data_IF_978770162966
#
_entry.id   IF_978770162966
#
_cell.length_a   1.000
_cell.length_b   1.000
_cell.length_c   1.000
_cell.angle_alpha   90.00
_cell.angle_beta   90.00
_cell.angle_gamma   90.00
#
_symmetry.space_group_name_H-M   'P 1'
#
loop_
_entity.id
_entity.type
_entity.pdbx_description
1 polymer ?
#
# COMPACT_ATOMS: atom_id res chain seq x y z
N UNK A 1 29.45 80.52 1.03
CA UNK A 1 28.42 79.64 -0.26
C UNK A 1 29.28 78.43 0.11
N UNK A 2 29.15 77.25 1.03
CA UNK A 2 30.07 76.00 1.36
C UNK A 2 29.12 74.70 1.88
N UNK A 3 27.53 75.51 2.28
CA UNK A 3 26.83 74.65 3.11
C UNK A 3 25.30 74.21 2.18
N UNK A 4 25.51 74.35 1.54
CA UNK A 4 24.33 73.71 -0.06
C UNK A 4 24.94 72.89 -0.28
N UNK A 5 26.01 72.37 -0.45
CA UNK A 5 26.88 71.20 -1.25
C UNK A 5 26.64 70.10 -1.02
N UNK A 6 27.07 69.90 0.41
CA UNK A 6 26.75 69.11 1.46
C UNK A 6 25.56 68.56 1.95
N UNK A 7 24.82 69.00 1.39
CA UNK A 7 23.13 68.73 1.74
C UNK A 7 22.48 67.67 0.61
N UNK A 8 22.81 68.53 -0.52
CA UNK A 8 22.53 67.49 -2.09
C UNK A 8 23.17 66.26 -2.33
N UNK A 9 24.57 65.73 -1.31
CA UNK A 9 25.03 64.59 -1.87
C UNK A 9 24.56 63.71 -0.83
N UNK A 10 24.09 63.90 0.62
CA UNK A 10 23.47 63.06 1.62
C UNK A 10 22.14 62.74 0.88
N UNK A 11 20.98 63.82 0.49
CA UNK A 11 19.64 62.96 -0.47
C UNK A 11 19.74 61.90 -1.26
N UNK A 12 20.94 62.22 -2.14
CA UNK A 12 21.05 61.26 -2.86
C UNK A 12 21.43 59.70 -3.43
N UNK A 13 22.57 59.77 -1.84
CA UNK A 13 22.61 58.90 -1.26
C UNK A 13 21.63 57.48 -0.31
N UNK A 14 20.85 59.15 -0.01
CA UNK A 14 19.54 57.95 1.36
C UNK A 14 18.86 57.81 0.41
N UNK A 15 18.45 58.23 -1.37
CA UNK A 15 17.58 57.69 -2.11
C UNK A 15 17.76 56.42 -2.70
N UNK A 16 19.07 56.77 -3.05
CA UNK A 16 19.97 55.27 -3.55
C UNK A 16 19.65 54.16 -2.45
N UNK A 17 19.67 54.26 -1.13
CA UNK A 17 19.64 53.13 -0.35
C UNK A 17 18.77 52.85 0.28
N UNK A 18 17.59 53.69 0.23
CA UNK A 18 15.79 53.26 -0.22
C UNK A 18 15.45 52.15 -1.11
N UNK A 19 15.63 52.76 -2.27
CA UNK A 19 15.25 51.92 -3.26
C UNK A 19 15.76 50.44 -3.40
N UNK A 20 17.15 50.58 -2.92
CA UNK A 20 18.04 49.06 -2.86
C UNK A 20 17.50 48.35 -1.71
N UNK A 21 17.56 49.02 -0.12
CA UNK A 21 16.26 48.15 0.73
C UNK A 21 15.11 47.66 0.38
N UNK A 22 14.28 48.49 0.12
CA UNK A 22 13.15 48.12 -0.90
C UNK A 22 13.15 47.19 -1.44
N UNK A 23 13.94 46.70 -2.45
CA UNK A 23 14.66 45.49 -3.47
C UNK A 23 14.49 44.47 -2.72
N UNK A 24 15.32 44.69 -1.64
CA UNK A 24 16.12 43.50 -0.92
C UNK A 24 14.74 43.18 0.12
N UNK A 25 13.70 43.45 0.97
CA UNK A 25 13.10 43.18 1.58
C UNK A 25 11.58 42.46 0.82
N UNK A 26 11.12 43.06 -0.28
CA UNK A 26 10.54 42.34 -1.42
C UNK A 26 10.92 40.89 -1.44
N UNK A 27 11.94 40.89 -2.25
CA UNK A 27 12.25 39.16 -2.11
C UNK A 27 12.72 38.94 -1.25
N UNK A 28 12.85 38.99 -0.08
CA UNK A 28 12.43 38.18 1.17
C UNK A 28 11.27 37.65 0.96
N UNK A 29 10.23 38.93 1.18
CA UNK A 29 8.91 38.00 1.25
C UNK A 29 8.67 37.28 0.60
N UNK A 30 8.84 37.41 -1.07
CA UNK A 30 8.80 36.58 -2.16
C UNK A 30 9.19 34.79 -1.41
N UNK A 31 10.37 35.07 -1.18
CA UNK A 31 10.75 33.98 -0.74
C UNK A 31 10.55 33.06 0.39
N UNK A 32 9.64 33.61 1.13
CA UNK A 32 8.56 33.56 2.46
C UNK A 32 7.98 32.59 1.31
N UNK A 33 7.05 33.41 0.46
CA UNK A 33 6.43 32.74 0.13
C UNK A 33 5.99 31.53 -0.55
N UNK A 34 7.21 31.89 -1.45
CA UNK A 34 7.85 30.41 -2.32
C UNK A 34 7.61 29.16 -0.99
N UNK A 35 8.31 29.63 -0.14
CA UNK A 35 9.14 28.43 0.96
C UNK A 35 7.46 27.42 1.83
N UNK A 36 6.28 28.85 1.86
CA UNK A 36 5.16 28.39 2.05
C UNK A 36 4.33 27.47 0.99
N UNK A 37 4.65 28.13 -0.29
CA UNK A 37 3.78 27.20 -1.15
C UNK A 37 4.45 25.62 -1.26
N UNK A 38 5.83 25.91 -1.21
CA UNK A 38 6.38 24.18 -1.53
C UNK A 38 6.03 23.34 0.10
N UNK A 39 5.88 24.30 0.88
CA UNK A 39 5.45 23.19 2.06
C UNK A 39 4.29 22.89 2.01
N UNK A 40 2.77 23.95 1.27
CA UNK A 40 1.81 23.25 1.05
C UNK A 40 1.72 22.02 0.20
N UNK A 41 2.42 21.98 -0.12
CA UNK A 41 2.36 21.08 -2.05
C UNK A 41 2.73 19.77 -1.18
N UNK A 42 3.80 20.22 -0.28
CA UNK A 42 4.49 18.57 0.28
C UNK A 42 3.46 18.03 0.97
N UNK A 43 2.66 18.94 2.16
CA UNK A 43 1.81 18.40 2.61
C UNK A 43 0.64 18.06 1.86
N UNK A 44 0.05 18.81 0.89
CA UNK A 44 -1.02 17.98 -0.28
C UNK A 44 -0.47 16.77 -0.89
N UNK A 45 0.66 16.61 -1.24
CA UNK A 45 1.17 15.19 -1.52
C UNK A 45 1.34 14.13 -0.52
N UNK A 46 1.62 14.33 0.67
CA UNK A 46 1.24 13.41 1.46
C UNK A 46 0.23 12.60 2.27
N UNK A 47 -1.16 14.30 1.96
CA UNK A 47 -2.20 13.70 2.01
C UNK A 47 -2.83 12.85 0.60
N UNK A 48 -2.00 13.00 -0.12
CA UNK A 48 -2.79 12.33 -1.19
C UNK A 48 -1.90 11.25 -1.57
N UNK A 49 -0.75 10.74 -0.92
CA UNK A 49 -0.04 9.48 -0.28
C UNK A 49 -1.12 8.51 0.82
N UNK A 50 -1.24 9.54 1.91
CA UNK A 50 -1.95 8.39 2.65
C UNK A 50 -3.43 8.05 2.26
N UNK A 51 -4.25 8.70 1.46
CA UNK A 51 -5.51 8.06 0.59
C UNK A 51 -4.87 6.87 -0.23
N UNK A 52 -4.04 7.09 -1.18
CA UNK A 52 -3.48 5.92 -2.01
C UNK A 52 -2.88 4.76 -1.13
N UNK A 53 -2.54 4.89 -0.46
CA UNK A 53 -2.30 3.93 1.13
C UNK A 53 -3.70 3.03 1.37
N UNK A 54 -4.65 4.27 2.04
CA UNK A 54 -5.88 3.24 2.46
C UNK A 54 -6.67 2.76 1.26
N UNK A 55 -6.88 3.15 0.09
CA UNK A 55 -6.90 3.02 -1.52
C UNK A 55 -6.68 1.39 -1.42
N UNK A 56 -5.30 1.10 -1.91
CA UNK A 56 -4.16 -0.24 -1.94
C UNK A 56 -4.40 -1.07 -0.94
N UNK A 57 -4.59 -1.13 -0.06
CA UNK A 57 -5.14 -2.05 1.01
C UNK A 57 -6.72 -2.11 1.18
N UNK A 58 -7.29 -1.46 1.24
CA UNK A 58 -9.02 -1.97 0.83
C UNK A 58 -9.12 -2.37 -0.57
N UNK A 59 -8.99 -1.98 -1.31
CA UNK A 59 -8.77 -2.60 -3.11
C UNK A 59 -8.28 -4.06 -2.71
N UNK A 60 -7.12 -4.35 -2.26
CA UNK A 60 -6.32 -5.43 -2.50
C UNK A 60 -7.39 -6.09 -1.39
N UNK A 61 -7.61 -6.23 -0.41
CA UNK A 61 -8.29 -6.66 1.06
C UNK A 61 -9.58 -7.57 0.16
N UNK A 62 -10.60 -6.39 -0.03
CA UNK A 62 -11.82 -6.63 -0.49
C UNK A 62 -11.75 -7.41 -1.78
N UNK A 63 -10.31 -7.28 -2.93
CA UNK A 63 -10.53 -8.60 -4.22
C UNK A 63 -10.15 -9.89 -3.76
N UNK A 64 -8.44 -9.91 -2.73
CA UNK A 64 -8.37 -11.36 -2.22
C UNK A 64 -9.43 -11.92 -1.53
N UNK A 65 -10.19 -11.23 -0.53
CA UNK A 65 -11.54 -11.66 0.27
C UNK A 65 -12.76 -12.57 -0.91
N UNK A 66 -13.15 -11.53 -1.50
CA UNK A 66 -14.07 -12.52 -2.84
C UNK A 66 -13.53 -13.51 -3.11
N UNK A 67 -12.25 -13.71 -3.55
CA UNK A 67 -11.95 -14.54 -4.28
C UNK A 67 -11.96 -15.90 -3.53
N UNK A 68 -11.76 -15.49 -1.86
CA UNK A 68 -11.28 -16.35 -0.84
C UNK A 68 -12.80 -17.14 -0.90
N UNK A 69 -14.01 -16.77 -0.87
CA UNK A 69 -14.99 -16.77 -0.05
C UNK A 69 -15.65 -17.61 -1.65
N UNK A 70 -15.23 -17.21 -2.72
CA UNK A 70 -15.42 -18.14 -3.76
C UNK A 70 -15.41 -19.52 -3.56
N UNK A 71 -14.03 -19.77 -3.53
CA UNK A 71 -12.64 -20.55 -3.21
C UNK A 71 -13.42 -21.41 -1.78
N UNK A 72 -13.85 -20.79 -1.40
CA UNK A 72 -14.29 -21.61 0.00
C UNK A 72 -15.77 -22.28 -0.20
N UNK A 73 -16.69 -21.67 -0.95
CA UNK A 73 -17.78 -22.08 -1.61
C UNK A 73 -17.86 -23.46 -2.38
N UNK A 74 -16.72 -23.24 -3.23
CA UNK A 74 -16.40 -24.50 -4.27
C UNK A 74 -15.89 -25.51 -3.29
N UNK A 75 -15.51 -25.32 -2.32
CA UNK A 75 -14.62 -26.38 -1.42
C UNK A 75 -15.80 -27.37 -0.52
N UNK A 76 -16.86 -26.66 -0.12
CA UNK A 76 -18.23 -27.01 0.45
C UNK A 76 -18.98 -27.99 -0.59
N UNK A 77 -19.21 -27.62 -2.13
CA UNK A 77 -19.77 -28.15 -2.92
C UNK A 77 -19.36 -29.28 -3.37
N UNK A 78 -18.41 -29.16 -3.22
CA UNK A 78 -17.61 -30.47 -3.87
C UNK A 78 -17.53 -31.58 -2.60
N UNK A 79 -17.09 -31.11 -1.25
CA UNK A 79 -17.37 -31.96 0.23
C UNK A 79 -19.12 -32.59 0.04
N UNK A 80 -19.77 -31.71 0.02
CA UNK A 80 -21.15 -31.78 0.07
C UNK A 80 -21.72 -32.90 -1.17
N UNK A 81 -21.44 -32.21 -2.09
CA UNK A 81 -21.54 -33.91 -3.46
C UNK A 81 -20.91 -34.98 -3.19
N UNK A 82 -19.66 -34.94 -2.79
CA UNK A 82 -19.16 -36.35 -2.54
C UNK A 82 -19.95 -37.42 -1.47
N UNK A 83 -20.71 -36.38 0.00
CA UNK A 83 -21.13 -36.98 0.90
C UNK A 83 -22.33 -37.83 0.04
N UNK A 84 -22.91 -37.02 -1.07
CA UNK A 84 -24.57 -37.19 -1.39
C UNK A 84 -24.10 -38.46 -1.77
N UNK A 85 -23.44 -38.59 -2.50
CA UNK A 85 -22.25 -39.56 -3.50
C UNK A 85 -22.18 -40.95 -3.27
N UNK A 86 -21.62 -40.73 -1.64
CA UNK A 86 -21.40 -41.85 -0.72
C UNK A 86 -22.57 -42.18 -0.06
N UNK A 87 -23.65 -41.55 0.24
CA UNK A 87 -24.61 -41.94 0.90
C UNK A 87 -25.85 -42.71 -0.40
N UNK A 88 -26.09 -42.34 -1.25
CA UNK A 88 -25.88 -43.60 -3.05
C UNK A 88 -25.44 -44.44 -2.56
N UNK A 89 -24.53 -44.82 -2.15
CA UNK A 89 -23.41 -46.11 -1.93
C UNK A 89 -23.69 -47.06 -0.63
N UNK A 90 -24.04 -45.98 0.22
CA UNK A 90 -24.79 -46.49 1.49
C UNK A 90 -26.24 -47.11 1.43
N UNK A 91 -27.17 -46.91 0.49
CA UNK A 91 -28.05 -46.62 0.05
C UNK A 91 -28.61 -48.35 -0.54
N UNK A 92 -28.02 -48.14 -1.48
CA UNK A 92 -27.27 -49.41 -2.45
C UNK A 92 -27.12 -50.52 -1.53
N UNK A 93 -26.01 -50.54 -0.55
CA UNK A 93 -25.61 -51.55 -0.14
C UNK A 93 -26.61 -52.13 0.86
N UNK A 94 -27.10 -51.41 1.69
CA UNK A 94 -28.81 -51.61 2.36
C UNK A 94 -29.33 -52.45 1.78
N UNK A 95 -30.10 -52.03 0.63
CA UNK A 95 -30.99 -52.91 -0.25
C UNK A 95 -30.62 -53.92 -0.42
N UNK A 96 -29.28 -54.41 -0.62
CA UNK A 96 -28.16 -55.93 -0.70
C UNK A 96 -28.18 -56.47 0.60
N UNK A 97 -28.84 -55.99 1.79
CA UNK A 97 -28.83 -56.46 3.07
C UNK A 97 -27.08 -56.55 3.92
N UNK A 98 -26.71 -55.45 3.08
CA UNK A 98 -24.82 -54.98 3.91
C UNK A 98 -24.79 -53.91 5.00
N UNK A 99 -23.85 -53.84 6.23
CA UNK A 99 -24.28 -52.62 7.11
C UNK A 99 -22.90 -51.59 7.06
N UNK A 100 -23.21 -50.83 6.23
CA UNK A 100 -21.92 -49.73 5.42
C UNK A 100 -21.58 -49.02 6.60
N UNK A 101 -22.30 -48.99 7.83
CA UNK A 101 -22.56 -47.93 8.82
C UNK A 101 -21.23 -47.06 9.18
N UNK A 102 -20.11 -48.01 9.29
CA UNK A 102 -18.56 -47.79 10.07
C UNK A 102 -17.96 -47.13 8.39
N UNK A 103 -18.24 -47.74 7.45
CA UNK A 103 -17.77 -46.60 6.22
C UNK A 103 -18.36 -45.61 5.82
N UNK A 104 -19.37 -45.39 6.16
CA UNK A 104 -20.27 -44.30 5.95
C UNK A 104 -19.46 -43.09 7.41
N UNK A 105 -19.23 -43.28 8.24
CA UNK A 105 -18.79 -42.78 9.57
C UNK A 105 -17.44 -42.36 9.12
N UNK A 106 -16.35 -42.78 8.58
CA UNK A 106 -15.28 -43.11 8.50
C UNK A 106 -14.90 -41.67 7.11
N UNK A 107 -15.82 -41.93 6.11
CA UNK A 107 -15.97 -40.72 5.14
C UNK A 107 -16.42 -39.32 5.56
N UNK A 108 -17.56 -39.49 6.53
CA UNK A 108 -17.53 -38.33 6.77
C UNK A 108 -16.68 -37.67 7.68
N UNK A 109 -16.24 -38.59 8.30
CA UNK A 109 -14.41 -38.09 9.17
C UNK A 109 -13.98 -37.22 8.04
N UNK A 110 -13.18 -38.15 6.72
CA UNK A 110 -12.44 -37.75 5.86
C UNK A 110 -13.07 -36.41 5.26
N UNK A 111 -13.87 -36.50 4.92
CA UNK A 111 -14.56 -35.29 3.84
C UNK A 111 -14.39 -34.05 5.28
N UNK A 112 -14.83 -33.87 6.00
CA UNK A 112 -14.64 -32.86 6.93
C UNK A 112 -13.14 -32.11 7.65
N UNK A 113 -12.17 -32.97 7.44
CA UNK A 113 -10.59 -33.28 7.63
C UNK A 113 -10.37 -32.42 6.12
N UNK A 114 -10.81 -32.80 5.00
CA UNK A 114 -10.52 -32.10 3.83
C UNK A 114 -11.10 -31.09 3.59
N UNK A 115 -12.02 -30.91 3.87
CA UNK A 115 -12.89 -29.43 3.79
C UNK A 115 -12.16 -28.23 4.95
N UNK A 116 -11.84 -28.53 6.10
CA UNK A 116 -10.62 -27.86 7.20
C UNK A 116 -9.56 -27.30 6.68
N UNK A 117 -9.21 -28.33 5.80
CA UNK A 117 -8.11 -28.42 5.54
C UNK A 117 -7.70 -27.53 4.32
N UNK A 118 -8.82 -27.10 3.56
CA UNK A 118 -8.89 -26.64 2.31
C UNK A 118 -9.31 -24.89 2.83
N UNK A 119 -10.02 -24.93 3.84
CA UNK A 119 -9.67 -23.89 4.32
C UNK A 119 -9.03 -23.18 5.12
N UNK A 120 -8.10 -23.78 5.82
CA UNK A 120 -7.11 -22.70 6.29
C UNK A 120 -5.58 -22.90 5.12
N UNK A 121 -5.69 -23.73 4.15
CA UNK A 121 -4.89 -23.51 3.02
C UNK A 121 -5.42 -22.21 2.62
N UNK A 122 -6.77 -22.12 2.12
CA UNK A 122 -7.06 -20.86 1.70
C UNK A 122 -6.82 -19.26 2.63
N UNK A 123 -6.99 -19.49 3.71
CA UNK A 123 -6.26 -18.67 4.57
C UNK A 123 -4.88 -18.28 4.82
N UNK A 124 -3.93 -18.98 4.45
CA UNK A 124 -2.74 -18.96 4.10
C UNK A 124 -2.34 -18.18 2.74
N UNK A 125 -2.79 -19.02 1.70
CA UNK A 125 -3.22 -17.90 0.39
C UNK A 125 -3.00 -16.48 0.38
N UNK A 126 -4.50 -16.05 1.31
CA UNK A 126 -4.55 -14.41 1.99
C UNK A 126 -3.15 -14.00 2.30
N UNK A 127 -2.65 -14.79 3.64
CA UNK A 127 -1.94 -14.36 3.82
C UNK A 127 -0.11 -13.88 3.26
N UNK A 128 -0.36 -14.60 2.57
CA UNK A 128 0.78 -15.13 1.11
C UNK A 128 0.95 -13.66 0.36
N UNK A 129 -0.62 -13.50 0.21
CA UNK A 129 -0.46 -12.76 -1.22
C UNK A 129 -0.56 -11.34 -0.38
N UNK A 130 -0.70 -10.78 0.77
CA UNK A 130 -0.75 -9.71 1.38
C UNK A 130 0.49 -8.90 1.88
N UNK A 131 1.54 -10.32 1.59
CA UNK A 131 2.97 -10.05 1.99
C UNK A 131 3.51 -8.91 0.67
N UNK A 132 2.62 -8.54 -0.44
CA UNK A 132 3.26 -7.88 -1.61
C UNK A 132 2.90 -6.68 -1.40
N UNK A 133 1.74 -6.38 -0.82
CA UNK A 133 1.43 -4.80 -0.19
C UNK A 133 1.84 -4.20 0.75
N UNK A 134 2.50 -5.27 1.55
CA UNK A 134 3.23 -4.78 3.09
C UNK A 134 4.47 -3.80 2.94
N UNK A 135 4.87 -4.56 2.04
CA UNK A 135 6.70 -4.00 1.41
C UNK A 135 6.25 -2.76 1.02
N UNK A 136 5.04 -2.20 0.19
CA UNK A 136 4.34 -0.93 -0.43
C UNK A 136 4.25 0.07 0.90
N UNK A 137 3.61 -0.57 1.57
CA UNK A 137 3.39 0.27 2.78
C UNK A 137 4.58 0.35 3.97
N UNK A 138 5.89 0.08 3.36
CA UNK A 138 7.03 0.43 4.20
C UNK A 138 7.61 1.65 3.39
N UNK A 139 7.49 1.38 2.09
CA UNK A 139 8.19 2.38 1.37
C UNK A 139 7.28 3.65 0.79
N UNK A 140 6.05 3.35 1.59
CA UNK A 140 5.03 4.62 1.83
C UNK A 140 5.49 5.83 3.03
N UNK A 141 5.92 4.88 3.92
CA UNK A 141 6.39 5.39 5.26
C UNK A 141 7.34 6.09 4.40
N UNK A 142 8.37 5.36 4.32
CA UNK A 142 9.88 6.15 4.31
C UNK A 142 9.68 7.86 3.16
N UNK A 143 8.43 7.70 2.49
CA UNK A 143 8.40 8.43 1.59
C UNK A 143 7.55 9.81 2.65
N UNK A 144 6.91 9.44 3.16
CA UNK A 144 6.07 10.54 4.16
C UNK A 144 7.12 10.92 4.96
N UNK A 145 8.08 10.48 5.48
CA UNK A 145 9.03 10.62 6.73
C UNK A 145 9.63 11.55 6.06
N UNK A 146 9.97 11.41 4.44
CA UNK A 146 10.67 12.05 3.27
C UNK A 146 10.13 13.74 3.25
N UNK A 147 8.92 13.70 3.16
CA UNK A 147 8.08 14.83 3.17
C UNK A 147 7.96 15.54 4.39
N UNK A 148 8.14 15.37 5.45
CA UNK A 148 8.17 15.71 6.63
C UNK A 148 9.60 16.16 6.92
N UNK A 149 10.33 15.59 6.65
CA UNK A 149 11.70 15.90 6.37
C UNK A 149 12.00 17.58 5.61
N UNK A 150 11.72 17.57 4.29
CA UNK A 150 12.01 18.84 3.43
C UNK A 150 10.77 20.05 4.49
N UNK A 151 9.69 19.83 4.88
CA UNK A 151 8.98 20.43 5.44
C UNK A 151 10.32 21.32 6.59
N UNK A 152 10.37 20.51 7.17
CA UNK A 152 11.30 20.72 8.42
C UNK A 152 12.65 21.91 7.71
N UNK A 153 12.97 20.90 6.99
CA UNK A 153 14.40 21.75 6.53
C UNK A 153 13.70 23.12 5.62
N UNK A 154 12.81 23.44 5.23
CA UNK A 154 12.26 24.14 4.37
C UNK A 154 11.37 25.91 5.70
N UNK A 155 11.16 25.22 6.81
CA UNK A 155 11.14 26.20 8.32
C UNK A 155 12.62 26.82 8.61
N UNK A 156 13.99 25.59 8.52
CA UNK A 156 14.87 25.98 8.81
C UNK A 156 15.42 27.09 8.27
N UNK A 157 15.14 27.25 6.84
CA UNK A 157 16.14 28.33 5.91
C UNK A 157 15.75 29.96 6.32
N UNK A 158 14.82 30.62 6.88
CA UNK A 158 15.07 31.59 7.40
C UNK A 158 16.47 32.08 8.64
N UNK A 159 16.14 31.21 9.63
CA UNK A 159 16.60 30.70 10.86
C UNK A 159 18.58 30.73 10.63
N UNK A 160 18.43 29.48 9.40
CA UNK A 160 19.67 29.18 9.42
C UNK A 160 20.64 30.31 8.11
N UNK A 161 19.60 30.96 7.84
CA UNK A 161 20.56 32.63 6.94
C UNK A 161 20.52 33.79 7.52
N UNK A 162 20.89 33.40 8.94
CA UNK A 162 21.24 34.89 10.01
C UNK A 162 22.64 35.73 9.60
N UNK A 163 22.10 36.68 8.81
CA UNK A 163 23.00 37.88 8.81
C UNK A 163 22.98 39.04 8.55
N UNK A 164 23.46 40.05 9.72
CA UNK A 164 22.81 41.70 9.60
C UNK A 164 22.88 42.19 7.92
N UNK A 165 23.79 42.00 7.28
CA UNK A 165 23.33 42.63 6.11
C UNK A 165 22.28 42.03 4.97
N UNK A 166 21.24 42.63 4.92
CA UNK A 166 20.34 41.72 4.44
C UNK A 166 20.00 41.35 2.67
N UNK A 167 21.17 41.83 2.03
CA UNK A 167 21.95 41.20 0.30
C UNK A 167 22.08 39.63 0.95
N UNK A 168 23.14 39.67 1.87
CA UNK A 168 23.81 38.34 2.03
C UNK A 168 22.78 37.05 3.24
N UNK A 169 21.88 37.81 3.56
CA UNK A 169 20.89 37.11 3.90
C UNK A 169 20.12 36.56 2.65
N UNK A 170 19.27 37.78 1.82
CA UNK A 170 18.41 36.89 0.86
C UNK A 170 19.45 36.17 -0.31
N UNK A 171 21.13 35.88 -0.35
CA UNK A 171 22.10 35.36 -1.44
C UNK A 171 21.71 33.50 -0.53
N UNK A 172 21.69 33.84 0.97
CA UNK A 172 21.92 32.54 1.54
C UNK A 172 20.75 31.66 1.61
N UNK A 173 18.90 32.69 1.23
CA UNK A 173 17.97 32.17 1.36
C UNK A 173 17.68 31.36 0.20
N UNK A 174 18.06 32.16 -1.03
CA UNK A 174 18.09 32.16 -2.53
C UNK A 174 18.43 31.19 -3.06
N UNK A 175 19.65 30.85 -2.43
CA UNK A 175 20.77 29.28 -2.35
C UNK A 175 19.77 27.97 -1.94
N UNK A 176 19.74 28.10 -0.80
CA UNK A 176 18.92 27.07 0.27
C UNK A 176 17.73 27.09 -0.67
N UNK A 177 17.02 27.69 -1.00
CA UNK A 177 15.99 27.55 -1.79
C UNK A 177 15.89 26.43 -3.01
N UNK A 178 16.98 27.12 -3.59
CA UNK A 178 17.10 26.36 -5.05
C UNK A 178 17.98 25.06 -4.35
N UNK A 179 18.54 24.57 -3.30
CA UNK A 179 18.82 23.19 -3.06
C UNK A 179 17.47 22.04 -2.62
N UNK A 180 16.66 23.43 -2.12
CA UNK A 180 15.22 22.25 -2.30
C UNK A 180 14.35 21.66 -2.92
N UNK A 181 14.54 23.01 -4.01
CA UNK A 181 13.69 22.65 -5.28
C UNK A 181 14.02 21.10 -5.57
N UNK A 182 15.15 20.90 -5.89
CA UNK A 182 16.45 19.86 -6.34
C UNK A 182 15.45 18.63 -5.35
N UNK A 183 15.28 18.97 -4.04
CA UNK A 183 14.80 17.32 -2.94
C UNK A 183 13.51 17.63 -3.00
N UNK A 184 12.57 18.11 -3.65
CA UNK A 184 11.29 17.83 -3.86
C UNK A 184 11.05 17.72 -5.27
N UNK A 185 11.78 17.93 -6.18
CA UNK A 185 11.83 17.29 -7.50
C UNK A 185 12.44 15.36 -7.69
N UNK A 186 13.13 14.76 -6.66
CA UNK A 186 13.16 13.74 -6.38
C UNK A 186 12.55 13.18 -5.15
N UNK A 187 12.07 13.84 -4.13
CA UNK A 187 10.77 13.51 -3.60
C UNK A 187 9.19 13.00 -4.98
N UNK A 188 9.08 13.71 -5.79
CA UNK A 188 7.84 13.95 -6.64
C UNK A 188 8.36 12.50 -7.47
N UNK A 189 9.81 12.14 -7.44
CA UNK A 189 9.84 11.23 -8.67
C UNK A 189 10.38 9.59 -7.64
N UNK A 190 10.10 9.94 -6.44
CA UNK A 190 9.99 8.64 -5.55
C UNK A 190 8.77 8.49 -5.27
N UNK A 191 7.43 9.32 -5.24
CA UNK A 191 6.44 9.18 -5.58
C UNK A 191 5.47 8.58 -6.79
N UNK A 192 6.06 8.97 -8.04
CA UNK A 192 5.93 8.09 -9.08
C UNK A 192 6.56 6.65 -9.09
N UNK A 193 7.34 6.37 -9.04
CA UNK A 193 8.34 4.88 -8.18
C UNK A 193 7.65 4.42 -7.75
N UNK A 194 7.18 5.10 -6.59
CA UNK A 194 6.13 4.01 -5.35
C UNK A 194 5.11 4.07 -5.98
N UNK A 195 4.23 4.67 -6.67
CA UNK A 195 2.78 4.50 -7.29
C UNK A 195 3.04 2.89 -8.45
N UNK A 196 4.02 3.41 -9.10
CA UNK A 196 3.98 1.94 -10.11
C UNK A 196 4.21 0.78 -9.31
N UNK A 197 5.42 0.96 -8.06
CA UNK A 197 5.95 -0.43 -7.24
C UNK A 197 4.29 -0.61 -6.83
N UNK A 198 3.83 0.02 -5.99
CA UNK A 198 2.43 -0.41 -5.82
C UNK A 198 1.08 -1.04 -6.51
N UNK A 199 0.93 -0.24 -7.68
CA UNK A 199 0.17 -1.06 -8.48
C UNK A 199 0.69 -2.54 -8.90
N UNK A 200 1.79 -2.55 -9.48
CA UNK A 200 2.65 -3.78 -9.57
C UNK A 200 2.50 -5.02 -8.36
N UNK A 201 2.92 -4.60 -7.14
CA UNK A 201 2.60 -5.67 -6.13
C UNK A 201 1.50 -6.02 -5.68
N UNK A 202 0.45 -4.72 -6.33
CA UNK A 202 -1.31 -5.24 -5.97
C UNK A 202 -1.30 -6.09 -7.14
N UNK A 203 -0.86 -6.31 -8.67
CA UNK A 203 -1.23 -7.31 -9.21
C UNK A 203 -0.69 -8.38 -8.67
N UNK A 204 0.81 -8.76 -8.92
CA UNK A 204 1.04 -9.89 -8.35
C UNK A 204 1.15 -10.48 -7.29
N UNK A 205 0.72 -9.72 -5.95
CA UNK A 205 -0.11 -10.42 -4.87
C UNK A 205 -1.32 -11.03 -5.07
N UNK A 206 -2.33 -10.35 -5.91
CA UNK A 206 -3.47 -10.90 -6.44
C UNK A 206 -3.25 -11.88 -7.62
N UNK A 207 -2.33 -12.21 -8.38
CA UNK A 207 -2.59 -13.32 -9.22
C UNK A 207 -2.00 -14.09 -8.25
N UNK A 208 -0.62 -14.35 -7.48
CA UNK A 208 -0.16 -15.37 -6.73
C UNK A 208 -1.32 -15.72 -6.01
N UNK A 209 -2.15 -14.69 -5.27
CA UNK A 209 -3.38 -14.93 -4.19
C UNK A 209 -4.36 -16.74 -5.24
N UNK A 210 -4.79 -16.03 -6.53
CA UNK A 210 -5.55 -16.89 -6.98
C UNK A 210 -4.79 -18.37 -7.42
N UNK A 211 -3.39 -18.32 -8.32
CA UNK A 211 -2.74 -19.40 -8.41
C UNK A 211 -2.70 -20.22 -6.57
N UNK A 212 -2.74 -19.66 -5.51
CA UNK A 212 -2.09 -20.30 -4.64
C UNK A 212 -4.14 -20.92 -4.45
N UNK A 213 -4.90 -20.06 -4.54
CA UNK A 213 -6.29 -20.70 -4.07
C UNK A 213 -6.55 -21.76 -5.44
N UNK A 214 -6.42 -21.22 -6.56
CA UNK A 214 -6.34 -22.55 -7.46
C UNK A 214 -5.69 -24.14 -6.85
N UNK A 215 -4.69 -24.26 -6.73
CA UNK A 215 -3.85 -24.96 -5.72
C UNK A 215 -4.81 -26.05 -4.65
N UNK A 216 -5.71 -24.85 -3.91
CA UNK A 216 -5.92 -25.51 -2.93
C UNK A 216 -7.22 -26.05 -3.26
N UNK A 217 -7.74 -25.26 -4.17
CA UNK A 217 -9.20 -26.17 -5.10
C UNK A 217 -8.91 -27.71 -5.63
N UNK A 218 -7.93 -27.90 -6.74
CA UNK A 218 -7.56 -28.87 -7.21
C UNK A 218 -7.27 -29.95 -6.02
N UNK A 219 -5.97 -29.69 -4.86
CA UNK A 219 -5.96 -31.06 -3.97
C UNK A 219 -6.97 -31.31 -3.34
N UNK A 220 -7.82 -30.34 -2.53
CA UNK A 220 -9.16 -30.56 -2.16
C UNK A 220 -9.77 -31.59 -3.04
N UNK A 221 -10.20 -31.00 -4.39
CA UNK A 221 -11.07 -32.21 -5.40
C UNK A 221 -10.19 -33.52 -5.33
N UNK A 222 -9.06 -33.66 -5.42
CA UNK A 222 -8.19 -34.68 -5.54
C UNK A 222 -8.42 -35.61 -4.22
N UNK A 223 -8.18 -35.48 -2.79
CA UNK A 223 -8.77 -35.85 -1.48
C UNK A 223 -10.25 -36.10 -1.57
N UNK A 224 -11.30 -35.55 -1.69
CA UNK A 224 -12.74 -35.38 -2.39
C UNK A 224 -12.76 -37.28 -3.18
N UNK A 225 -12.23 -37.28 -4.44
CA UNK A 225 -12.33 -38.34 -5.18
C UNK A 225 -11.89 -39.42 -4.19
N UNK A 226 -10.87 -39.68 -3.80
CA UNK A 226 -10.19 -40.33 -3.00
C UNK A 226 -10.91 -41.06 -1.83
N UNK A 227 -11.47 -40.27 -1.19
CA UNK A 227 -12.55 -40.33 -0.11
C UNK A 227 -13.66 -40.92 -0.61
N UNK A 228 -14.38 -40.82 -1.72
CA UNK A 228 -15.56 -41.38 -2.49
C UNK A 228 -14.81 -42.90 -2.85
N UNK A 229 -13.89 -43.20 -3.82
CA UNK A 229 -13.65 -44.31 -4.19
C UNK A 229 -13.34 -45.17 -3.22
N UNK A 230 -12.42 -44.65 -2.00
CA UNK A 230 -12.45 -45.33 -0.71
C UNK A 230 -13.63 -45.92 -0.21
N UNK A 231 -14.18 -45.07 0.14
CA UNK A 231 -15.76 -45.36 0.57
C UNK A 231 -16.42 -46.08 0.01
N UNK A 232 -16.82 -46.12 -1.43
CA UNK A 232 -17.36 -47.36 -2.16
C UNK A 232 -16.62 -48.72 -2.08
N UNK A 233 -15.48 -48.28 -2.09
CA UNK A 233 -14.11 -49.56 -1.99
C UNK A 233 -14.73 -50.62 -0.23
N UNK A 234 -14.84 -49.94 0.73
CA UNK A 234 -15.31 -50.15 1.87
C UNK A 234 -16.84 -50.54 2.45
N UNK A 235 -17.63 -49.96 1.64
CA UNK A 235 -18.91 -50.34 1.52
C UNK A 235 -19.14 -51.74 0.39
N UNK A 236 -18.40 -51.83 -0.82
CA UNK A 236 -18.84 -53.33 -1.31
C UNK A 236 -18.13 -54.09 -1.02
N UNK A 237 -17.20 -53.97 0.14
CA UNK A 237 -16.56 -55.13 1.48
C UNK A 237 -17.30 -55.55 2.20
N UNK A 238 -18.29 -54.41 2.68
CA UNK A 238 -19.28 -54.96 4.49
C UNK A 238 -20.63 -55.34 3.65
#
# INVERSE_FOLDING_TARGET
MKIISFLLIAVLSFNQVISVKVNVEENLKDAEKKINVSKNEIENVIRDINKYRSNLQFMFNNKITVRQEQNAKTIRCMTDLSLEEIRTFVYDARTKGKNPTKCYQNSQAIARIISNNGYSSLDKCVKEAKVFIEQVQTTIDDIITTGQTLIAELDYIFSDCHNRLPKIKLHCVTRKIKKHELYIKNFNSSITSMRTTGDTAFHQGFLHGIACYNNVVVKTREGVRANVAEAEYCINKS
#
